data_IF_882707196356
#
_entry.id   IF_882707196356
#
_cell.length_a   1.000
_cell.length_b   1.000
_cell.length_c   1.000
_cell.angle_alpha   90.00
_cell.angle_beta   90.00
_cell.angle_gamma   90.00
#
_symmetry.space_group_name_H-M   'P 1'
#
loop_
_entity.id
_entity.type
_entity.pdbx_description
1 polymer ?
#
# COMPACT_ATOMS: atom_id res chain seq x y z
N UNK A 1 -25.88 -12.31 47.47
CA UNK A 1 -24.31 -12.29 47.37
C UNK A 1 -24.75 -11.90 45.96
N UNK A 2 -24.20 -10.89 45.78
CA UNK A 2 -23.78 -10.14 43.94
C UNK A 2 -24.82 -9.93 42.90
N UNK A 3 -26.00 -8.98 43.57
CA UNK A 3 -26.54 -7.99 42.45
C UNK A 3 -25.55 -7.37 41.96
N UNK A 4 -24.79 -7.49 41.06
CA UNK A 4 -23.89 -7.01 39.81
C UNK A 4 -24.85 -5.33 39.54
N UNK A 5 -24.53 -4.42 40.18
CA UNK A 5 -25.12 -3.12 39.92
C UNK A 5 -24.59 -3.02 37.95
N UNK A 6 -25.14 -2.77 37.20
CA UNK A 6 -25.30 -2.59 36.19
C UNK A 6 -25.04 -0.65 36.28
N UNK A 7 -23.50 -0.38 36.13
CA UNK A 7 -23.05 0.75 36.09
C UNK A 7 -23.81 0.87 34.83
N UNK A 8 -24.30 2.34 34.62
CA UNK A 8 -25.83 2.91 33.91
C UNK A 8 -23.86 3.32 32.78
N UNK A 9 -24.46 3.02 31.41
CA UNK A 9 -23.23 3.46 30.58
C UNK A 9 -23.43 5.06 30.15
N UNK A 10 -22.88 5.73 30.81
CA UNK A 10 -22.64 7.23 30.82
C UNK A 10 -23.30 7.50 29.20
N UNK A 11 -24.25 8.03 28.73
CA UNK A 11 -23.49 8.42 27.26
C UNK A 11 -23.56 10.40 27.03
N UNK A 12 -23.38 10.21 26.02
CA UNK A 12 -23.00 12.02 25.54
C UNK A 12 -24.23 12.86 26.73
N UNK A 13 -24.25 14.27 27.34
CA UNK A 13 -25.49 14.48 27.50
C UNK A 13 -25.90 15.04 27.04
N UNK A 14 -27.14 15.27 26.53
CA UNK A 14 -28.28 15.68 25.62
C UNK A 14 -27.71 17.53 25.60
N UNK A 15 -26.95 18.14 26.91
CA UNK A 15 -27.20 19.92 26.85
C UNK A 15 -25.87 19.85 25.79
N UNK A 16 -25.04 18.82 26.24
CA UNK A 16 -23.60 19.16 25.38
C UNK A 16 -24.33 18.73 23.56
N UNK A 17 -25.08 18.19 23.33
CA UNK A 17 -25.38 17.86 21.99
C UNK A 17 -25.89 18.74 21.18
N UNK A 18 -27.26 19.50 22.67
CA UNK A 18 -27.69 20.94 22.15
C UNK A 18 -26.96 21.74 21.34
N UNK A 19 -25.80 22.14 22.90
CA UNK A 19 -24.96 23.53 22.65
C UNK A 19 -23.95 23.05 21.73
N UNK A 20 -23.50 22.14 20.85
CA UNK A 20 -22.55 21.73 19.86
C UNK A 20 -23.48 21.70 18.54
N UNK A 21 -24.73 21.59 18.78
CA UNK A 21 -26.02 21.67 17.33
C UNK A 21 -25.89 23.14 16.90
N UNK A 22 -25.55 24.26 17.81
CA UNK A 22 -25.05 25.57 17.75
C UNK A 22 -24.11 25.70 16.55
N UNK A 23 -23.66 25.41 16.63
CA UNK A 23 -21.87 25.20 16.13
C UNK A 23 -21.11 26.05 16.52
N UNK A 24 -20.71 25.71 17.39
CA UNK A 24 -19.59 26.29 18.82
C UNK A 24 -18.92 25.42 18.82
N UNK A 25 -17.29 25.89 18.15
CA UNK A 25 -16.00 24.99 17.70
C UNK A 25 -15.87 24.14 19.51
N UNK A 26 -15.55 24.91 20.16
CA UNK A 26 -15.29 24.34 21.70
C UNK A 26 -16.79 23.56 21.62
N UNK A 27 -17.64 23.25 21.56
CA UNK A 27 -18.67 22.22 21.98
C UNK A 27 -18.49 20.91 21.55
N UNK A 28 -18.50 21.31 20.17
CA UNK A 28 -17.84 19.81 19.33
C UNK A 28 -16.80 19.16 19.73
N UNK A 29 -15.29 20.34 20.15
CA UNK A 29 -14.46 19.65 20.35
C UNK A 29 -14.77 18.92 21.79
N UNK A 30 -15.32 19.92 23.01
CA UNK A 30 -15.68 18.50 23.99
C UNK A 30 -16.84 17.37 23.52
N UNK A 31 -17.31 17.41 22.64
CA UNK A 31 -17.73 16.28 22.07
C UNK A 31 -17.50 14.99 21.74
N UNK A 32 -16.04 15.50 21.33
CA UNK A 32 -14.38 15.05 20.56
C UNK A 32 -14.24 14.28 22.34
N UNK A 33 -14.16 14.92 22.25
CA UNK A 33 -13.39 14.53 24.27
C UNK A 33 -14.21 13.70 24.94
N UNK A 34 -15.62 13.58 24.57
CA UNK A 34 -16.27 12.72 25.74
C UNK A 34 -16.37 11.29 24.85
N UNK A 35 -16.46 11.54 23.52
CA UNK A 35 -16.41 10.39 22.71
C UNK A 35 -15.05 9.47 22.40
N UNK A 36 -13.50 9.95 22.62
CA UNK A 36 -12.85 9.71 22.71
C UNK A 36 -11.63 9.36 23.88
N UNK A 37 -12.20 9.88 24.93
CA UNK A 37 -11.66 10.19 26.09
C UNK A 37 -11.47 8.82 27.38
N UNK A 38 -10.69 8.57 27.92
CA UNK A 38 -10.22 7.18 28.62
C UNK A 38 -11.88 6.45 29.03
N UNK A 39 -12.98 7.42 29.43
CA UNK A 39 -13.90 6.28 29.45
C UNK A 39 -15.23 6.73 28.18
N UNK A 40 -14.41 6.44 27.21
CA UNK A 40 -15.50 6.00 26.04
C UNK A 40 -17.04 5.98 25.79
N UNK A 41 -17.13 7.20 25.79
CA UNK A 41 -18.85 6.66 25.70
C UNK A 41 -19.18 6.48 24.49
N UNK A 42 -20.69 5.76 25.11
CA UNK A 42 -21.01 5.00 23.46
C UNK A 42 -21.83 6.37 22.85
N UNK A 43 -21.42 6.30 21.31
CA UNK A 43 -21.96 7.55 20.18
C UNK A 43 -23.57 7.25 19.91
N UNK A 44 -24.72 8.65 19.99
CA UNK A 44 -25.61 8.71 19.89
C UNK A 44 -25.78 8.53 18.69
N UNK A 45 -27.00 8.07 18.12
CA UNK A 45 -27.53 8.61 16.62
C UNK A 45 -27.37 10.72 16.90
N UNK A 46 -27.89 11.25 18.06
CA UNK A 46 -27.90 12.55 18.18
C UNK A 46 -26.59 12.75 17.78
N UNK A 47 -25.68 12.81 17.95
CA UNK A 47 -24.01 13.00 17.83
C UNK A 47 -23.85 13.11 16.73
N UNK A 48 -24.06 12.03 15.37
CA UNK A 48 -24.16 11.68 14.39
C UNK A 48 -24.46 13.06 13.63
N UNK A 49 -25.89 13.18 13.65
CA UNK A 49 -26.93 14.20 13.34
C UNK A 49 -25.79 15.76 13.85
N UNK A 50 -25.30 16.09 14.84
CA UNK A 50 -24.59 17.25 15.03
C UNK A 50 -23.26 17.14 13.53
N UNK A 51 -22.60 15.96 12.96
CA UNK A 51 -21.57 16.15 12.50
C UNK A 51 -21.88 16.02 11.51
N UNK A 52 -23.19 15.38 10.97
CA UNK A 52 -23.56 15.53 9.66
C UNK A 52 -24.14 17.03 8.81
N UNK A 53 -24.83 17.61 10.26
CA UNK A 53 -24.88 19.30 10.30
C UNK A 53 -23.91 20.12 9.41
N UNK A 54 -22.46 19.91 10.23
CA UNK A 54 -21.36 20.51 9.95
C UNK A 54 -20.79 19.80 8.34
N UNK A 55 -21.09 18.38 8.25
CA UNK A 55 -20.09 18.14 7.26
C UNK A 55 -21.35 18.23 5.92
N UNK A 56 -22.03 19.16 5.97
CA UNK A 56 -23.31 19.74 4.57
C UNK A 56 -22.65 20.00 3.36
N UNK A 57 -22.75 19.72 2.56
CA UNK A 57 -22.19 19.75 1.09
C UNK A 57 -21.94 21.17 0.93
N UNK A 58 -23.37 22.25 1.50
CA UNK A 58 -23.44 23.61 1.47
C UNK A 58 -22.57 24.42 2.06
N UNK A 59 -22.10 23.68 3.06
CA UNK A 59 -20.79 24.73 3.96
C UNK A 59 -19.45 24.14 3.46
N UNK A 60 -19.23 23.25 2.06
CA UNK A 60 -17.83 23.01 1.44
C UNK A 60 -17.42 25.07 1.07
N UNK A 61 -16.20 25.26 1.08
CA UNK A 61 -15.99 27.03 0.58
C UNK A 61 -15.72 26.45 -1.44
N UNK A 62 -16.06 27.45 -1.85
CA UNK A 62 -16.08 26.90 -3.40
C UNK A 62 -14.22 27.59 -3.92
N UNK A 63 -13.32 28.72 -3.05
CA UNK A 63 -12.30 28.18 -3.44
C UNK A 63 -11.64 28.55 -2.02
N UNK A 64 -10.20 28.26 -2.44
CA UNK A 64 -9.01 28.99 -0.89
C UNK A 64 -8.74 29.92 -1.75
N UNK A 65 -9.50 30.98 -2.01
CA UNK A 65 -9.14 32.30 -1.74
C UNK A 65 -8.08 33.19 -0.71
N UNK A 66 -7.49 33.60 -0.88
CA UNK A 66 -6.66 34.91 -0.03
C UNK A 66 -6.91 34.67 1.53
N UNK A 67 -8.05 35.07 1.93
CA UNK A 67 -8.51 35.09 3.12
C UNK A 67 -9.10 33.82 3.99
N UNK A 68 -7.81 32.98 4.39
CA UNK A 68 -7.92 32.02 4.83
C UNK A 68 -8.69 31.80 6.50
N UNK A 69 -8.87 33.59 7.11
CA UNK A 69 -9.07 33.28 8.28
C UNK A 69 -10.83 33.50 7.93
N UNK A 70 -11.57 33.46 6.67
CA UNK A 70 -12.74 33.48 6.99
C UNK A 70 -13.32 32.44 7.18
N UNK A 71 -12.62 31.08 6.42
CA UNK A 71 -13.01 29.80 6.34
C UNK A 71 -12.23 29.09 7.13
N UNK A 72 -11.44 29.16 8.37
CA UNK A 72 -10.70 28.84 8.88
C UNK A 72 -11.82 28.00 10.42
N UNK A 73 -12.80 28.80 10.58
CA UNK A 73 -13.53 28.22 11.72
C UNK A 73 -14.88 26.96 10.89
N UNK A 74 -14.85 27.10 9.78
CA UNK A 74 -15.55 25.61 9.44
C UNK A 74 -15.11 24.72 8.79
N UNK A 75 -14.06 25.16 8.50
CA UNK A 75 -12.62 23.99 7.94
C UNK A 75 -12.42 23.23 9.75
N UNK A 76 -11.81 23.24 10.57
CA UNK A 76 -11.85 23.33 11.84
C UNK A 76 -13.32 21.88 12.21
N UNK A 77 -14.73 23.01 12.08
CA UNK A 77 -15.52 22.59 12.54
C UNK A 77 -16.08 21.02 11.71
N UNK A 78 -15.70 21.11 10.53
CA UNK A 78 -15.65 20.26 9.56
C UNK A 78 -14.89 18.91 9.55
N UNK A 79 -13.33 19.03 10.02
CA UNK A 79 -12.35 18.15 10.33
C UNK A 79 -12.79 17.48 11.97
N UNK A 80 -13.23 18.41 12.76
CA UNK A 80 -13.59 17.88 14.02
C UNK A 80 -14.95 16.77 13.58
N UNK A 81 -16.02 17.19 12.53
CA UNK A 81 -16.63 16.25 12.71
C UNK A 81 -16.17 14.74 11.79
N UNK A 82 -15.58 15.26 11.16
CA UNK A 82 -14.77 13.55 10.31
C UNK A 82 -14.35 12.97 11.53
N UNK A 83 -13.92 13.52 12.53
CA UNK A 83 -12.89 13.09 13.70
C UNK A 83 -14.23 11.98 14.61
N UNK A 84 -14.96 12.48 14.81
CA UNK A 84 -16.58 12.29 15.33
C UNK A 84 -17.15 10.85 14.35
N UNK A 85 -17.14 11.18 13.06
CA UNK A 85 -17.37 10.02 12.15
C UNK A 85 -16.11 8.84 11.94
N UNK A 86 -14.92 8.92 12.05
CA UNK A 86 -14.06 8.28 12.48
C UNK A 86 -14.29 7.22 13.47
N UNK A 87 -14.30 7.36 14.88
CA UNK A 87 -15.08 6.88 15.68
C UNK A 87 -15.89 6.43 16.38
N UNK A 88 -17.17 6.94 15.37
CA UNK A 88 -18.71 6.44 15.38
C UNK A 88 -18.50 4.66 14.04
N UNK A 89 -17.67 5.21 13.14
CA UNK A 89 -17.38 3.83 12.44
C UNK A 89 -16.62 2.57 12.96
N UNK A 90 -15.80 2.86 13.81
CA UNK A 90 -14.53 2.25 14.93
C UNK A 90 -16.04 1.46 15.84
N UNK A 91 -16.56 2.33 16.43
CA UNK A 91 -17.64 1.83 17.55
C UNK A 91 -18.16 1.06 16.55
N UNK A 92 -19.34 1.52 15.95
CA UNK A 92 -19.71 0.28 15.11
C UNK A 92 -19.88 -0.96 14.88
N UNK A 93 -18.34 -1.38 14.47
CA UNK A 93 -17.90 -2.73 14.54
C UNK A 93 -18.46 -3.95 15.37
N UNK A 94 -18.36 -2.85 16.74
CA UNK A 94 -19.35 -3.75 17.60
C UNK A 94 -20.68 -3.30 18.11
N UNK A 95 -21.32 -2.23 17.72
CA UNK A 95 -22.45 -2.28 17.75
C UNK A 95 -23.35 -1.84 16.89
N UNK A 96 -24.67 -3.07 16.96
CA UNK A 96 -25.24 -3.90 15.82
C UNK A 96 -26.22 -2.53 15.42
N UNK A 97 -26.58 -1.82 16.12
CA UNK A 97 -27.41 -0.74 16.06
C UNK A 97 -27.00 0.44 16.26
N UNK A 98 -25.76 1.10 15.99
CA UNK A 98 -25.12 2.34 15.59
C UNK A 98 -24.60 2.14 14.59
N UNK A 99 -24.47 0.71 13.96
CA UNK A 99 -24.05 0.28 12.71
C UNK A 99 -24.83 0.65 11.51
N UNK A 100 -26.13 -0.37 11.97
CA UNK A 100 -27.16 -0.04 10.75
C UNK A 100 -28.00 1.47 10.64
N UNK A 101 -27.81 2.38 11.56
CA UNK A 101 -27.95 3.80 11.64
C UNK A 101 -26.90 4.45 11.00
N UNK A 102 -25.60 4.20 10.78
CA UNK A 102 -24.59 5.15 10.47
C UNK A 102 -24.53 4.88 9.14
N UNK A 103 -24.50 3.26 8.52
CA UNK A 103 -25.27 2.73 7.03
C UNK A 103 -25.40 3.68 6.30
N UNK A 104 -26.84 3.95 6.48
CA UNK A 104 -27.72 4.59 6.30
C UNK A 104 -27.27 6.19 6.06
N UNK A 105 -26.69 6.43 7.17
CA UNK A 105 -26.50 7.89 7.39
C UNK A 105 -25.19 8.15 5.83
N UNK A 106 -24.08 6.95 6.24
CA UNK A 106 -22.89 7.68 5.46
C UNK A 106 -23.33 7.57 3.42
N UNK A 107 -24.46 6.62 3.42
CA UNK A 107 -24.73 6.67 1.92
C UNK A 107 -25.87 7.67 1.39
N UNK A 108 -26.55 7.70 2.10
CA UNK A 108 -27.49 9.46 2.36
C UNK A 108 -26.23 10.16 1.90
N UNK A 109 -25.24 10.71 3.02
CA UNK A 109 -24.28 11.98 2.80
C UNK A 109 -23.11 11.77 1.87
N UNK A 110 -23.08 10.64 1.31
CA UNK A 110 -21.54 10.36 0.57
C UNK A 110 -21.27 11.51 -0.09
N UNK A 111 -21.90 12.63 -1.04
CA UNK A 111 -21.93 13.66 -1.71
C UNK A 111 -21.24 14.90 -1.10
N UNK A 112 -21.75 15.02 0.76
CA UNK A 112 -21.05 16.12 1.92
C UNK A 112 -19.86 15.60 1.97
N UNK A 113 -20.11 14.23 2.44
CA UNK A 113 -18.97 13.74 2.92
C UNK A 113 -17.52 13.66 1.88
N UNK A 114 -17.35 13.42 0.53
CA UNK A 114 -16.90 13.43 -0.41
C UNK A 114 -16.04 14.89 -1.07
N UNK A 115 -17.00 16.12 -0.61
CA UNK A 115 -16.97 17.36 -0.66
C UNK A 115 -15.75 17.54 0.47
N UNK A 116 -16.21 17.27 1.40
CA UNK A 116 -15.50 17.80 2.40
C UNK A 116 -13.86 17.48 3.15
N UNK A 117 -13.71 16.11 2.20
CA UNK A 117 -12.32 15.31 2.56
C UNK A 117 -11.39 15.56 1.68
N UNK A 118 -12.57 16.14 -0.33
CA UNK A 118 -11.34 16.33 -0.96
C UNK A 118 -11.11 18.09 -0.93
N UNK A 119 -11.91 18.53 0.07
CA UNK A 119 -11.92 20.39 -0.02
C UNK A 119 -10.50 20.37 1.34
N UNK A 120 -10.53 19.46 2.18
CA UNK A 120 -9.65 19.19 3.29
C UNK A 120 -8.20 18.83 2.81
N UNK A 121 -8.35 18.26 1.54
CA UNK A 121 -7.03 17.78 1.32
C UNK A 121 -6.45 18.77 0.23
N UNK A 122 -6.80 19.86 -0.56
CA UNK A 122 -6.87 20.73 -0.93
C UNK A 122 -5.87 21.81 -0.19
N UNK A 123 -6.44 21.39 1.19
CA UNK A 123 -5.72 23.12 2.22
C UNK A 123 -4.19 22.87 2.61
N UNK A 124 -3.57 22.11 2.65
CA UNK A 124 -2.42 21.71 2.67
C UNK A 124 -1.36 22.22 1.39
N UNK A 125 -2.31 21.73 0.49
CA UNK A 125 -1.75 22.28 -0.97
C UNK A 125 -1.36 23.72 -1.06
N UNK A 126 -2.65 24.61 -0.64
CA UNK A 126 -2.47 26.19 -0.72
C UNK A 126 -2.05 26.73 0.93
N UNK A 127 -2.02 25.85 1.70
CA UNK A 127 -1.96 26.86 3.04
C UNK A 127 0.00 25.75 3.68
N UNK A 128 0.40 25.55 2.96
CA UNK A 128 1.33 24.57 3.22
C UNK A 128 2.96 24.92 3.89
N UNK A 129 2.78 26.87 3.71
CA UNK A 129 3.68 27.43 4.73
C UNK A 129 3.57 27.80 5.62
N UNK A 130 2.04 27.24 6.29
CA UNK A 130 1.28 27.88 7.40
C UNK A 130 0.76 26.79 8.19
N UNK A 131 1.19 25.33 8.09
CA UNK A 131 1.26 24.12 8.94
C UNK A 131 2.31 23.50 8.96
N UNK A 132 3.15 23.96 8.22
CA UNK A 132 4.60 22.51 7.56
C UNK A 132 4.02 21.50 7.96
N UNK A 133 5.31 20.77 7.74
CA UNK A 133 5.24 19.45 6.76
C UNK A 133 4.46 18.46 8.40
N UNK A 134 4.73 18.27 9.44
CA UNK A 134 3.87 17.28 10.32
C UNK A 134 2.54 17.71 10.24
N UNK A 135 2.07 18.85 10.08
CA UNK A 135 0.76 19.39 10.09
C UNK A 135 -0.40 18.87 9.73
N UNK A 136 0.85 18.94 7.79
CA UNK A 136 0.14 18.53 6.45
C UNK A 136 0.11 16.93 6.96
N UNK A 137 1.11 15.92 7.55
CA UNK A 137 1.11 14.85 7.26
C UNK A 137 -0.25 13.92 8.08
N UNK A 138 -0.12 14.68 9.22
CA UNK A 138 -1.42 14.02 10.33
C UNK A 138 -1.98 14.64 9.58
N UNK A 139 -3.06 15.78 8.85
CA UNK A 139 -4.16 16.02 7.94
C UNK A 139 -4.62 14.51 7.08
N UNK A 140 -3.68 14.38 5.94
CA UNK A 140 -3.89 12.96 4.85
C UNK A 140 -3.95 11.60 5.97
N UNK A 141 -3.11 11.52 7.58
CA UNK A 141 -3.32 9.93 7.98
C UNK A 141 -4.64 9.55 8.16
N UNK A 142 -4.90 11.25 8.93
CA UNK A 142 -6.34 10.95 9.75
C UNK A 142 -7.39 10.75 8.33
N UNK A 143 -7.25 11.76 7.45
CA UNK A 143 -8.41 11.37 6.20
C UNK A 143 -8.12 9.82 5.84
N UNK A 144 -6.81 9.36 5.90
CA UNK A 144 -6.79 8.16 4.84
C UNK A 144 -7.35 6.61 6.25
N UNK A 145 -7.21 7.28 7.75
CA UNK A 145 -7.64 6.75 8.85
C UNK A 145 -9.33 6.29 8.59
N UNK A 146 -10.18 7.38 8.32
CA UNK A 146 -11.73 7.90 8.07
C UNK A 146 -11.72 6.57 7.08
N UNK A 147 -11.31 6.87 5.59
CA UNK A 147 -11.59 6.13 4.76
C UNK A 147 -11.24 4.91 4.58
N UNK A 148 -10.29 4.30 5.13
CA UNK A 148 -10.78 2.77 5.78
C UNK A 148 -11.37 2.01 6.79
N UNK A 149 -11.60 3.14 8.18
CA UNK A 149 -12.90 2.63 8.53
C UNK A 149 -14.26 2.76 8.15
N UNK A 150 -14.53 3.99 7.50
CA UNK A 150 -15.75 3.56 6.16
C UNK A 150 -16.00 2.20 5.28
N UNK A 151 -14.68 2.32 4.90
CA UNK A 151 -14.67 1.01 3.69
C UNK A 151 -14.65 -0.36 4.36
N UNK A 152 -14.10 -0.19 5.68
CA UNK A 152 -14.42 -1.85 6.70
C UNK A 152 -15.51 -1.82 7.83
N UNK A 153 -16.78 -0.73 7.54
CA UNK A 153 -18.00 -1.20 7.92
C UNK A 153 -19.09 -1.82 7.63
N UNK A 154 -18.57 -1.67 5.90
CA UNK A 154 -20.50 -2.81 5.68
C UNK A 154 -19.81 -2.88 4.55
N UNK A 155 -20.18 -4.13 3.64
CA UNK A 155 -19.65 -4.56 2.28
C UNK A 155 -20.89 -3.46 0.95
N UNK A 156 -22.15 -3.19 1.71
CA UNK A 156 -22.91 -1.92 1.19
C UNK A 156 -22.28 -0.75 1.03
N UNK A 157 -21.70 -0.24 2.01
CA UNK A 157 -21.20 0.97 1.86
C UNK A 157 -20.00 1.22 1.18
N UNK A 158 -19.10 -0.04 0.93
CA UNK A 158 -17.91 -0.44 -0.01
C UNK A 158 -18.28 -0.03 -1.30
N UNK A 159 -19.61 -0.86 -1.94
CA UNK A 159 -20.20 -0.85 -3.15
C UNK A 159 -20.22 0.36 -3.40
N UNK A 160 -21.37 0.54 -2.85
CA UNK A 160 -21.54 2.49 -3.12
C UNK A 160 -20.50 3.34 -3.45
N UNK A 161 -19.50 3.35 -2.38
CA UNK A 161 -18.37 4.30 -2.47
C UNK A 161 -17.54 4.00 -3.42
N UNK A 162 -16.56 2.69 -3.64
CA UNK A 162 -15.90 2.35 -4.73
C UNK A 162 -17.10 2.91 -5.98
N UNK A 163 -18.10 2.54 -6.31
CA UNK A 163 -18.68 2.98 -7.27
C UNK A 163 -18.42 4.38 -7.54
N UNK A 164 -18.12 5.49 -6.81
CA UNK A 164 -18.05 7.50 -7.38
C UNK A 164 -17.50 7.48 -7.49
N UNK A 165 -17.32 7.97 -8.50
CA UNK A 165 -16.21 8.39 -9.26
C UNK A 165 -15.00 9.62 -8.18
N UNK A 166 -15.83 10.55 -7.34
CA UNK A 166 -15.26 11.19 -6.54
C UNK A 166 -14.65 10.52 -5.20
N UNK A 167 -15.09 9.64 -5.10
CA UNK A 167 -14.62 8.87 -3.81
C UNK A 167 -13.19 8.47 -4.33
N UNK A 168 -13.06 7.97 -5.49
CA UNK A 168 -11.95 7.34 -6.19
C UNK A 168 -10.78 8.47 -6.51
N UNK A 169 -11.20 9.80 -6.57
CA UNK A 169 -10.66 10.82 -6.90
C UNK A 169 -9.93 11.12 -5.52
N UNK A 170 -10.43 11.24 -4.82
CA UNK A 170 -9.64 11.12 -3.47
C UNK A 170 -8.74 10.47 -2.86
N UNK A 171 -9.25 8.66 -2.95
CA UNK A 171 -7.54 7.86 -3.24
C UNK A 171 -6.49 8.28 -3.82
N UNK A 172 -7.19 9.09 -5.44
CA UNK A 172 -6.03 9.21 -6.09
C UNK A 172 -5.31 10.59 -5.83
N UNK A 173 -6.04 11.47 -4.95
CA UNK A 173 -5.36 12.94 -4.41
C UNK A 173 -4.05 12.15 -3.38
N UNK A 174 -4.68 11.32 -2.40
CA UNK A 174 -4.18 10.85 -1.25
C UNK A 174 -3.10 10.12 -1.46
N UNK A 175 -2.88 9.24 -2.98
CA UNK A 175 -2.04 8.59 -3.16
C UNK A 175 -0.49 9.12 -3.89
N UNK A 176 -1.17 10.08 -5.35
CA UNK A 176 -0.59 10.91 -5.91
C UNK A 176 0.31 12.20 -5.04
N UNK A 177 0.18 12.65 -4.31
CA UNK A 177 0.58 13.71 -3.94
C UNK A 177 1.56 13.84 -3.58
N UNK A 178 2.92 15.38 -3.90
CA UNK A 178 3.75 15.03 -3.76
C UNK A 178 4.57 16.10 -2.92
N UNK A 179 5.56 15.87 -1.47
CA UNK A 179 5.94 17.56 -1.43
C UNK A 179 6.39 18.28 -2.50
N UNK A 180 6.21 19.66 -2.25
CA UNK A 180 6.38 20.42 -2.40
C UNK A 180 8.26 21.09 -2.81
N UNK A 181 8.69 20.31 -1.76
CA UNK A 181 10.42 20.94 -1.43
C UNK A 181 11.12 19.62 -2.36
N UNK A 182 10.54 18.80 -2.31
CA UNK A 182 11.80 17.17 -2.90
C UNK A 182 10.99 16.63 -4.04
N UNK A 183 9.65 16.90 -4.55
CA UNK A 183 9.03 17.03 -5.33
C UNK A 183 8.90 15.12 -5.80
N UNK A 184 9.12 14.50 -3.99
CA UNK A 184 9.01 12.81 -3.74
C UNK A 184 7.15 13.02 -3.45
N UNK A 185 6.96 11.62 -3.73
CA UNK A 185 5.75 11.63 -2.95
C UNK A 185 5.26 11.81 -1.38
N UNK A 186 4.16 12.13 -1.14
CA UNK A 186 4.52 12.71 0.35
C UNK A 186 4.79 12.21 1.36
N UNK A 187 5.00 10.66 1.34
CA UNK A 187 5.16 9.72 1.98
C UNK A 187 6.06 9.33 2.86
N UNK A 188 6.23 9.32 4.31
CA UNK A 188 7.13 8.67 4.96
C UNK A 188 6.42 7.08 5.11
N UNK A 189 7.05 6.36 5.48
CA UNK A 189 7.20 5.22 6.02
C UNK A 189 6.37 4.54 6.92
N UNK A 190 6.23 5.54 8.14
CA UNK A 190 5.11 5.56 8.78
C UNK A 190 3.80 5.48 8.41
N UNK A 191 3.78 6.40 7.06
CA UNK A 191 1.98 6.36 6.77
C UNK A 191 1.32 4.97 6.43
N UNK A 192 1.44 4.30 6.76
CA UNK A 192 0.97 2.81 6.37
C UNK A 192 -0.75 3.15 6.16
N UNK A 193 -1.57 3.50 6.74
CA UNK A 193 -2.84 4.17 6.69
C UNK A 193 -3.13 4.87 5.12
N UNK A 194 -2.22 5.12 4.78
CA UNK A 194 -2.57 5.24 3.21
C UNK A 194 -2.07 4.53 2.15
N UNK A 195 -1.31 3.27 2.40
CA UNK A 195 -0.89 1.84 1.55
C UNK A 195 -2.81 1.26 2.11
N UNK A 196 -2.65 1.43 3.21
CA UNK A 196 -3.93 0.37 3.18
C UNK A 196 -5.27 0.79 2.69
N UNK A 197 -5.15 2.17 2.23
CA UNK A 197 -6.85 3.01 1.30
C UNK A 197 -6.68 2.34 0.10
N UNK A 198 -5.28 2.56 -0.47
CA UNK A 198 -5.23 1.84 -1.93
C UNK A 198 -5.23 0.26 -2.07
N UNK A 199 -4.86 -0.16 -1.15
CA UNK A 199 -4.89 -1.64 -0.83
C UNK A 199 -6.62 -2.08 -0.53
N UNK A 200 -7.02 -1.39 0.49
CA UNK A 200 -8.49 -2.03 0.50
C UNK A 200 -9.46 -1.54 -1.27
N UNK A 201 -9.29 -1.08 -1.85
CA UNK A 201 -9.89 -0.24 -2.94
C UNK A 201 -9.56 -1.65 -3.91
N UNK A 202 -7.94 -2.19 -4.44
CA UNK A 202 -7.76 -2.54 -5.60
C UNK A 202 -7.56 -4.20 -5.15
N UNK A 203 -8.13 -4.39 -4.07
CA UNK A 203 -7.91 -6.14 -3.45
C UNK A 203 -9.36 -6.61 -3.53
N UNK A 204 -10.23 -6.31 -3.98
CA UNK A 204 -11.74 -7.06 -4.55
C UNK A 204 -12.05 -6.18 -5.57
N UNK A 205 -12.43 -6.90 -6.87
CA UNK A 205 -12.64 -6.70 -8.05
C UNK A 205 -13.10 -5.79 -8.49
N UNK A 206 -14.73 -5.30 -7.92
CA UNK A 206 -15.47 -3.88 -8.43
C UNK A 206 -14.21 -2.90 -7.88
N UNK A 207 -13.40 -2.94 -6.91
CA UNK A 207 -12.91 -1.56 -6.81
C UNK A 207 -11.68 -1.19 -7.65
N UNK A 208 -11.02 -2.69 -7.80
CA UNK A 208 -9.71 -2.51 -9.03
C UNK A 208 -10.55 -1.86 -10.24
N UNK A 209 -11.39 -2.17 -10.98
CA UNK A 209 -11.67 -2.12 -12.14
C UNK A 209 -12.41 -0.74 -11.95
N UNK A 210 -12.91 -0.14 -10.94
CA UNK A 210 -13.15 1.51 -10.80
C UNK A 210 -11.91 2.01 -10.67
N UNK A 211 -11.13 1.65 -9.97
CA UNK A 211 -9.85 2.58 -9.60
C UNK A 211 -9.05 2.46 -11.08
N UNK A 212 -8.74 1.23 -11.65
CA UNK A 212 -8.55 1.37 -13.17
C UNK A 212 -8.76 1.82 -14.27
N UNK A 213 -10.08 1.77 -14.37
CA UNK A 213 -11.31 2.88 -15.29
C UNK A 213 -10.74 4.42 -15.09
N UNK A 214 -10.36 4.61 -13.50
CA UNK A 214 -10.42 6.16 -13.41
C UNK A 214 -8.91 6.72 -13.62
N UNK A 215 -7.84 5.86 -13.01
CA UNK A 215 -6.38 5.95 -13.41
C UNK A 215 -5.69 5.84 -15.05
N UNK A 216 -7.24 5.38 -15.71
CA UNK A 216 -7.13 5.10 -17.54
C UNK A 216 -7.16 6.68 -18.10
N UNK A 217 -8.68 7.04 -17.62
CA UNK A 217 -9.48 8.07 -17.96
C UNK A 217 -8.43 9.47 -17.69
N UNK A 218 -7.65 9.45 -16.41
CA UNK A 218 -6.97 10.53 -16.06
C UNK A 218 -5.58 10.46 -16.70
N UNK A 219 -5.39 9.41 -17.30
CA UNK A 219 -3.81 9.08 -17.94
C UNK A 219 -2.69 8.99 -16.94
N UNK A 220 -3.03 8.38 -15.70
CA UNK A 220 -2.16 8.50 -14.71
C UNK A 220 -1.81 7.03 -14.56
N UNK A 221 -1.49 6.39 -15.43
CA UNK A 221 -0.86 5.44 -15.69
C UNK A 221 0.44 4.93 -15.41
N UNK A 222 1.35 5.69 -15.60
CA UNK A 222 3.10 6.05 -15.66
C UNK A 222 3.31 6.73 -14.24
N UNK A 223 2.35 7.64 -13.98
CA UNK A 223 2.62 7.81 -12.72
C UNK A 223 2.59 7.34 -11.37
N UNK A 224 1.11 5.77 -11.59
CA UNK A 224 1.23 4.78 -10.69
C UNK A 224 2.35 3.85 -10.51
N UNK A 225 2.56 3.94 -11.81
CA UNK A 225 4.08 2.84 -11.73
C UNK A 225 4.96 3.96 -11.23
N UNK A 226 5.91 4.87 -11.20
CA UNK A 226 6.85 5.62 -10.69
C UNK A 226 6.60 5.63 -9.15
N UNK A 227 5.14 6.13 -8.49
CA UNK A 227 4.48 6.53 -7.33
C UNK A 227 4.62 4.92 -6.37
N UNK A 228 4.34 3.81 -7.21
CA UNK A 228 4.69 2.43 -6.42
C UNK A 228 6.32 2.21 -6.23
N UNK A 229 6.79 2.66 -7.35
CA UNK A 229 7.95 2.01 -6.98
C UNK A 229 8.97 3.18 -6.19
N UNK A 230 8.40 4.29 -6.41
CA UNK A 230 9.11 5.42 -5.79
C UNK A 230 9.33 4.87 -3.67
N UNK A 231 7.92 4.80 -3.42
CA UNK A 231 7.29 4.18 -2.44
C UNK A 231 8.12 2.80 -1.85
N UNK A 232 8.47 1.86 -2.71
CA UNK A 232 9.03 0.39 -1.99
C UNK A 232 10.67 1.08 -2.11
N UNK A 233 10.89 2.21 -2.82
CA UNK A 233 12.49 2.47 -2.64
C UNK A 233 12.95 3.32 -0.64
N UNK A 234 11.72 4.42 -0.79
CA UNK A 234 11.58 5.14 0.67
C UNK A 234 11.64 3.82 1.57
N UNK A 235 11.19 3.03 1.63
CA UNK A 235 10.83 1.64 2.72
C UNK A 235 12.15 0.95 2.88
N UNK A 236 12.90 0.67 1.49
CA UNK A 236 14.15 0.14 2.24
C UNK A 236 15.41 1.20 2.20
N UNK A 237 15.38 2.54 1.90
CA UNK A 237 16.58 3.44 2.30
C UNK A 237 16.05 4.07 3.46
N UNK A 238 14.62 3.50 4.44
CA UNK A 238 14.46 4.24 5.99
C UNK A 238 15.64 4.02 6.62
N UNK A 239 16.34 5.14 7.00
CA UNK A 239 17.30 4.83 8.32
C UNK A 239 17.15 3.88 9.57
N UNK A 240 15.71 4.69 10.01
CA UNK A 240 15.20 3.22 10.97
C UNK A 240 15.09 2.06 10.92
N UNK A 241 15.12 1.95 9.46
CA UNK A 241 14.84 0.12 9.43
C UNK A 241 16.14 -0.79 9.77
N UNK A 242 17.29 0.02 10.11
CA UNK A 242 18.34 -1.10 10.54
C UNK A 242 18.08 -1.35 12.32
N UNK A 243 17.19 -0.79 13.16
CA UNK A 243 16.72 -0.84 14.77
C UNK A 243 15.27 -1.55 14.50
N UNK A 244 14.25 -0.95 13.22
CA UNK A 244 13.11 -1.20 13.39
C UNK A 244 12.51 -1.43 12.26
N UNK A 245 13.12 -2.46 11.67
CA UNK A 245 12.49 -3.02 10.34
C UNK A 245 10.86 -3.67 9.90
N UNK A 246 10.90 -3.65 10.84
CA UNK A 246 9.01 -3.85 11.03
C UNK A 246 7.90 -3.10 9.84
N UNK A 247 8.33 -1.90 10.33
CA UNK A 247 7.33 -0.79 9.78
C UNK A 247 7.84 -0.80 7.99
N UNK A 248 9.24 -0.94 7.67
CA UNK A 248 9.90 -1.22 6.52
C UNK A 248 9.22 -2.16 5.33
N UNK A 249 9.02 -3.69 6.41
CA UNK A 249 8.70 -4.97 5.76
C UNK A 249 7.25 -4.60 6.06
N UNK A 250 6.30 -4.10 6.48
CA UNK A 250 4.81 -4.44 6.59
C UNK A 250 4.96 -3.48 5.03
N UNK A 251 5.35 -2.32 4.78
CA UNK A 251 4.69 -1.45 4.11
C UNK A 251 5.26 -1.78 2.84
N UNK A 252 6.61 -2.88 2.49
CA UNK A 252 6.94 -3.63 1.14
C UNK A 252 5.94 -4.17 1.25
N UNK A 253 5.11 -5.11 1.96
CA UNK A 253 4.34 -6.06 1.82
C UNK A 253 2.82 -5.76 1.27
N UNK A 254 2.43 -4.80 2.09
CA UNK A 254 0.91 -3.83 1.53
C UNK A 254 1.61 -3.54 -0.10
N UNK A 255 2.35 -3.04 -0.55
CA UNK A 255 2.96 -2.40 -2.01
C UNK A 255 3.24 -3.76 -2.41
N UNK A 256 3.72 -5.10 -2.34
CA UNK A 256 3.68 -6.17 -2.86
C UNK A 256 1.74 -6.55 -3.30
N UNK A 257 1.20 -6.47 -1.99
CA UNK A 257 -0.18 -6.97 -2.39
C UNK A 257 -0.72 -6.14 -3.18
N UNK A 258 -0.80 -4.77 -3.23
CA UNK A 258 -1.51 -4.15 -4.35
C UNK A 258 -0.57 -3.76 -5.92
N UNK A 259 0.83 -4.06 -6.11
CA UNK A 259 1.20 -4.51 -7.08
C UNK A 259 0.74 -6.02 -7.84
N UNK A 260 0.26 -7.05 -7.02
CA UNK A 260 -0.28 -8.24 -7.48
C UNK A 260 -1.32 -8.04 -7.88
N UNK A 261 -2.21 -7.16 -7.07
CA UNK A 261 -3.43 -6.99 -7.56
C UNK A 261 -3.88 -6.22 -8.87
N UNK A 262 -2.73 -5.03 -9.48
CA UNK A 262 -2.98 -4.13 -10.05
C UNK A 262 -2.30 -5.18 -11.21
N UNK A 263 -1.46 -6.17 -11.00
CA UNK A 263 -0.73 -6.55 -12.55
C UNK A 263 -1.37 -8.09 -12.80
N UNK A 264 -2.80 -8.30 -11.85
CA UNK A 264 -3.67 -9.23 -12.25
C UNK A 264 -4.43 -8.73 -12.87
N UNK A 265 -5.19 -7.73 -13.56
CA UNK A 265 -5.20 -6.74 -14.22
C UNK A 265 -5.29 -7.61 -15.87
N UNK A 266 -6.30 -7.58 -16.70
CA UNK A 266 -6.61 -7.36 -18.36
C UNK A 266 -5.76 -6.14 -18.88
N UNK A 267 -5.82 -5.05 -17.92
CA UNK A 267 -5.35 -3.66 -18.61
C UNK A 267 -3.90 -3.82 -19.38
N UNK A 268 -3.97 -3.39 -20.49
CA UNK A 268 -2.46 -3.31 -21.36
C UNK A 268 -1.78 -2.75 -21.21
N UNK A 269 -2.56 -1.22 -21.19
CA UNK A 269 -1.88 0.26 -20.78
C UNK A 269 -0.80 0.26 -19.39
N UNK A 270 -1.34 -0.74 -18.43
CA UNK A 270 -1.06 -0.61 -17.15
C UNK A 270 0.41 -1.69 -17.04
N UNK A 271 -0.16 -2.49 -17.62
CA UNK A 271 1.30 -3.84 -18.07
C UNK A 271 2.54 -2.92 -18.70
N UNK A 272 1.72 -2.01 -19.32
CA UNK A 272 3.09 -1.34 -20.63
C UNK A 272 3.83 -0.42 -19.84
N UNK A 273 3.05 0.47 -19.14
CA UNK A 273 3.33 1.70 -18.27
C UNK A 273 4.23 1.01 -16.92
N UNK A 274 4.00 -0.30 -16.27
CA UNK A 274 4.90 -0.67 -15.35
C UNK A 274 6.20 -1.43 -16.20
N UNK A 275 6.30 -1.76 -17.49
CA UNK A 275 7.15 -2.36 -18.09
C UNK A 275 8.41 -1.07 -18.44
N UNK A 276 7.51 -0.14 -18.69
CA UNK A 276 8.30 1.14 -19.14
C UNK A 276 9.37 1.63 -18.02
N UNK A 277 8.51 1.62 -16.96
CA UNK A 277 8.95 1.64 -15.62
C UNK A 277 10.55 0.67 -14.65
N UNK A 278 10.36 -0.20 -15.62
CA UNK A 278 11.44 -1.56 -15.02
C UNK A 278 10.84 -2.05 -13.42
N UNK A 279 9.40 -1.81 -13.61
CA UNK A 279 9.43 -2.41 -12.20
C UNK A 279 9.36 -3.52 -11.03
N UNK A 280 9.67 -4.83 -11.57
CA UNK A 280 9.83 -6.40 -11.26
C UNK A 280 11.71 -5.65 -11.24
N UNK A 281 12.42 -5.17 -11.72
CA UNK A 281 13.97 -4.64 -11.37
C UNK A 281 13.79 -4.00 -10.00
N UNK A 282 13.57 -2.69 -10.13
CA UNK A 282 13.23 -2.01 -8.69
C UNK A 282 12.15 -2.21 -7.55
N UNK A 283 11.37 -2.83 -7.74
CA UNK A 283 11.11 -3.50 -6.75
C UNK A 283 11.51 -5.01 -5.72
N UNK A 284 12.37 -5.40 -6.56
CA UNK A 284 13.38 -6.23 -6.17
C UNK A 284 14.37 -5.77 -5.64
N UNK A 285 14.45 -4.91 -6.39
CA UNK A 285 16.18 -4.37 -5.53
C UNK A 285 15.67 -3.45 -4.08
N UNK A 286 14.78 -2.71 -4.18
CA UNK A 286 14.17 -2.48 -2.66
C UNK A 286 13.69 -3.80 -1.88
N UNK A 287 13.27 -4.64 -2.08
CA UNK A 287 13.03 -6.08 -1.42
C UNK A 287 14.77 -6.31 -1.08
N UNK A 288 15.43 -6.81 -1.90
CA UNK A 288 17.11 -7.22 -1.62
C UNK A 288 17.79 -6.33 -0.96
N UNK A 289 17.97 -5.35 -1.21
CA UNK A 289 18.23 -3.99 -0.52
C UNK A 289 17.70 -3.82 1.64
N UNK A 290 16.09 -3.89 1.70
CA UNK A 290 16.08 -4.24 2.68
C UNK A 290 16.57 -5.46 3.38
N UNK A 291 16.47 -6.35 2.84
CA UNK A 291 16.75 -7.80 2.84
C UNK A 291 18.38 -8.15 3.60
N UNK A 292 19.13 -6.81 3.36
CA UNK A 292 20.47 -7.23 3.47
C UNK A 292 20.59 -6.34 4.95
N UNK A 293 19.44 -4.97 5.06
CA UNK A 293 19.79 -4.48 6.48
C UNK A 293 19.14 -5.20 7.36
N UNK A 294 18.03 -5.69 7.31
CA UNK A 294 16.97 -6.89 7.94
C UNK A 294 18.15 -8.22 8.36
N UNK A 295 18.91 -8.22 7.54
CA UNK A 295 19.97 -9.96 7.78
C UNK A 295 20.87 -9.26 8.79
N UNK A 296 21.43 -7.87 9.28
CA UNK A 296 22.58 -7.84 10.11
C UNK A 296 22.51 -7.23 10.86
N UNK A 297 20.75 -7.20 11.56
CA UNK A 297 20.11 -7.03 13.04
C UNK A 297 19.07 -7.90 13.62
N UNK A 298 18.30 -8.43 12.28
CA UNK A 298 16.89 -9.26 13.12
C UNK A 298 17.10 -10.02 11.55
N UNK A 299 17.50 -11.24 11.44
CA UNK A 299 17.31 -12.06 10.30
C UNK A 299 16.30 -12.79 10.42
N UNK A 300 15.82 -13.44 12.00
CA UNK A 300 14.53 -13.76 11.52
C UNK A 300 13.31 -13.53 10.80
N UNK A 301 13.41 -12.02 10.73
CA UNK A 301 12.46 -11.35 10.10
C UNK A 301 12.11 -11.41 8.29
N UNK A 302 13.32 -12.19 7.87
CA UNK A 302 13.75 -12.53 6.66
C UNK A 302 12.68 -13.23 5.91
N UNK A 303 11.94 -13.99 6.56
CA UNK A 303 10.90 -15.10 6.42
C UNK A 303 9.28 -13.69 6.38
N UNK A 304 9.23 -13.02 7.11
CA UNK A 304 8.57 -11.98 6.71
C UNK A 304 7.70 -11.39 5.35
N UNK A 305 9.63 -10.84 4.30
CA UNK A 305 10.13 -10.57 3.06
C UNK A 305 9.90 -11.70 2.56
N UNK A 306 9.59 -12.73 2.52
CA UNK A 306 9.13 -13.94 1.53
C UNK A 306 8.21 -13.80 1.02
N UNK A 307 7.07 -13.75 1.88
CA UNK A 307 5.34 -12.92 0.66
C UNK A 307 6.15 -12.29 -0.22
N UNK A 308 6.60 -10.79 -0.57
CA UNK A 308 7.02 -10.01 -1.23
C UNK A 308 7.88 -10.83 -2.53
N UNK A 309 8.60 -11.87 -2.35
CA UNK A 309 9.64 -12.50 -3.23
C UNK A 309 8.40 -13.44 -3.77
N UNK A 310 7.32 -14.13 -3.13
CA UNK A 310 6.42 -15.15 -3.94
C UNK A 310 5.55 -14.18 -4.83
N UNK A 311 5.26 -12.95 -4.65
CA UNK A 311 4.35 -12.16 -5.80
C UNK A 311 5.56 -12.05 -7.03
N UNK A 312 6.56 -11.33 -6.54
CA UNK A 312 7.73 -10.88 -7.47
C UNK A 312 8.07 -12.03 -8.87
N UNK A 313 7.89 -13.56 -8.31
CA UNK A 313 8.29 -14.03 -8.89
C UNK A 313 6.36 -14.81 -9.13
N UNK A 314 5.34 -14.43 -8.99
CA UNK A 314 4.05 -14.94 -9.89
C UNK A 314 4.16 -14.00 -10.36
N UNK A 315 4.68 -12.65 -10.92
CA UNK A 315 4.55 -11.80 -12.21
C UNK A 315 5.44 -12.06 -12.77
N UNK A 316 6.83 -12.69 -12.22
CA UNK A 316 7.71 -12.80 -14.21
C UNK A 316 7.23 -13.87 -14.41
N UNK A 317 6.09 -15.26 -13.65
CA UNK A 317 6.09 -16.31 -14.50
C UNK A 317 4.70 -16.48 -14.87
N UNK A 318 3.85 -15.25 -14.48
CA UNK A 318 2.59 -14.88 -15.00
C UNK A 318 2.34 -14.39 -16.59
N UNK A 319 3.75 -13.47 -16.53
CA UNK A 319 3.40 -12.59 -17.71
C UNK A 319 3.74 -12.86 -19.30
N UNK A 320 2.66 -13.57 -19.69
CA UNK A 320 3.47 -14.60 -21.08
C UNK A 320 3.82 -14.05 -22.14
N UNK A 321 3.97 -12.18 -22.07
CA UNK A 321 3.84 -11.16 -23.29
C UNK A 321 5.32 -10.95 -23.13
N UNK A 322 5.60 -10.76 -21.52
CA UNK A 322 7.26 -9.96 -21.32
C UNK A 322 7.94 -11.13 -20.40
N UNK A 323 7.87 -12.15 -20.42
CA UNK A 323 8.26 -13.32 -19.96
C UNK A 323 10.37 -12.97 -19.62
N UNK A 324 11.06 -12.76 -20.85
CA UNK A 324 11.96 -12.70 -21.17
C UNK A 324 12.38 -10.91 -20.39
N UNK A 325 12.07 -10.40 -20.45
CA UNK A 325 12.06 -9.04 -19.63
C UNK A 325 11.99 -8.94 -18.48
N UNK A 326 11.00 -9.53 -17.95
CA UNK A 326 10.68 -9.92 -16.49
C UNK A 326 11.31 -10.59 -15.69
N UNK A 327 11.58 -11.72 -16.40
CA UNK A 327 13.04 -12.56 -15.52
C UNK A 327 14.70 -11.91 -15.90
N UNK A 328 14.72 -11.34 -16.41
CA UNK A 328 15.66 -10.10 -16.96
C UNK A 328 16.15 -9.05 -15.58
N UNK A 329 14.90 -8.23 -15.75
CA UNK A 329 14.54 -7.26 -14.45
C UNK A 329 14.79 -7.53 -12.70
N UNK A 330 13.97 -9.24 -12.85
CA UNK A 330 14.46 -10.16 -11.50
C UNK A 330 15.86 -10.11 -11.14
N UNK A 331 16.35 -10.33 -12.00
CA UNK A 331 18.17 -10.82 -11.96
C UNK A 331 18.85 -9.48 -11.90
N UNK A 332 18.85 -8.32 -12.72
CA UNK A 332 19.24 -7.08 -12.14
C UNK A 332 18.65 -6.40 -11.26
N UNK A 333 17.65 -6.69 -10.65
CA UNK A 333 17.23 -6.29 -9.17
C UNK A 333 17.50 -7.50 -7.91
N UNK A 334 18.87 -8.28 -8.35
CA UNK A 334 19.63 -9.25 -6.91
C UNK A 334 18.56 -10.02 -6.72
N UNK A 335 17.97 -10.66 -7.24
CA UNK A 335 16.37 -12.06 -6.93
C UNK A 335 17.65 -13.34 -6.02
N UNK A 336 18.60 -13.48 -7.08
CA UNK A 336 19.74 -14.10 -6.80
C UNK A 336 20.51 -14.23 -5.22
N UNK A 337 20.77 -13.28 -4.69
CA UNK A 337 21.39 -12.80 -3.37
C UNK A 337 20.75 -12.49 -2.08
N UNK A 338 18.93 -12.42 -2.95
CA UNK A 338 17.86 -11.99 -1.81
C UNK A 338 17.34 -13.36 -1.75
N UNK A 339 17.08 -14.17 -2.23
CA UNK A 339 17.26 -15.94 -2.16
C UNK A 339 17.88 -16.69 -1.23
N UNK A 340 19.26 -16.44 -1.49
CA UNK A 340 20.38 -17.21 -0.82
C UNK A 340 20.50 -16.67 0.73
N UNK A 341 20.03 -15.39 0.88
CA UNK A 341 19.60 -15.11 2.21
C UNK A 341 18.29 -15.40 2.77
N UNK A 342 16.96 -15.81 1.93
CA UNK A 342 15.40 -15.81 2.49
C UNK A 342 15.59 -17.62 2.74
N UNK A 343 16.28 -18.69 2.01
CA UNK A 343 16.07 -19.69 1.82
C UNK A 343 16.19 -20.78 3.53
N UNK A 344 17.75 -20.16 4.00
CA UNK A 344 17.66 -20.94 5.19
C UNK A 344 16.62 -20.61 6.12
N UNK A 345 15.53 -19.73 6.10
CA UNK A 345 14.78 -19.24 6.68
C UNK A 345 13.05 -19.10 6.20
N UNK A 346 13.34 -19.73 5.26
CA UNK A 346 11.73 -20.09 4.52
C UNK A 346 11.57 -21.35 5.19
N UNK A 347 12.52 -22.46 5.24
CA UNK A 347 12.09 -24.19 6.14
C UNK A 347 11.67 -23.56 7.88
N UNK A 348 12.18 -22.77 8.30
CA UNK A 348 11.91 -22.48 9.86
C UNK A 348 10.49 -21.27 9.86
N UNK A 349 9.58 -20.85 9.00
CA UNK A 349 8.53 -20.21 8.84
C UNK A 349 7.44 -20.96 8.77
N UNK A 350 6.47 -20.69 9.32
CA UNK A 350 4.68 -21.04 9.34
C UNK A 350 3.97 -20.11 7.97
N UNK A 351 4.81 -18.88 7.85
CA UNK A 351 3.78 -18.26 6.98
C UNK A 351 3.96 -18.48 5.44
N UNK A 352 5.12 -19.27 5.24
CA UNK A 352 5.08 -19.74 3.37
C UNK A 352 5.69 -21.12 3.48
N UNK A 353 4.60 -21.67 2.26
CA UNK A 353 4.20 -23.26 1.73
C UNK A 353 5.81 -23.33 2.08
N UNK A 354 5.84 -25.20 2.61
CA UNK A 354 7.59 -25.37 2.72
C UNK A 354 7.69 -25.76 1.17
N UNK A 355 7.01 -25.56 0.03
CA UNK A 355 7.85 -26.12 -1.31
C UNK A 355 8.13 -24.58 -1.42
N UNK A 356 8.04 -23.60 -0.87
CA UNK A 356 8.36 -22.22 -1.69
C UNK A 356 9.80 -22.03 -1.71
N UNK A 357 10.86 -22.42 -1.16
CA UNK A 357 12.29 -22.51 -1.17
C UNK A 357 12.38 -23.47 -2.65
N UNK A 358 11.87 -24.58 -2.71
CA UNK A 358 12.14 -25.53 -3.94
C UNK A 358 11.91 -25.08 -5.15
N UNK A 359 10.38 -24.82 -4.95
CA UNK A 359 9.62 -24.32 -6.22
C UNK A 359 10.14 -22.93 -6.65
N UNK A 360 10.76 -21.69 -6.06
CA UNK A 360 10.98 -20.50 -6.60
C UNK A 360 12.74 -20.82 -7.00
N UNK A 361 13.43 -21.71 -6.10
CA UNK A 361 14.85 -21.73 -6.67
C UNK A 361 14.98 -22.53 -7.94
N UNK A 362 14.33 -23.54 -8.13
CA UNK A 362 13.71 -23.99 -9.35
C UNK A 362 13.45 -23.46 -10.52
N UNK A 363 12.42 -22.30 -10.16
CA UNK A 363 11.84 -21.20 -10.86
C UNK A 363 12.91 -20.60 -11.50
N UNK A 364 13.65 -19.78 -10.84
CA UNK A 364 14.91 -19.24 -11.63
C UNK A 364 15.65 -19.76 -11.92
N UNK A 365 16.50 -21.21 -11.47
CA UNK A 365 17.67 -21.91 -11.87
C UNK A 365 16.98 -22.93 -12.92
N UNK A 366 15.89 -23.53 -13.35
CA UNK A 366 15.76 -24.02 -14.26
C UNK A 366 14.51 -23.88 -15.23
N UNK A 367 14.00 -22.63 -14.66
CA UNK A 367 12.81 -21.73 -16.14
C UNK A 367 13.22 -20.57 -16.35
N UNK A 368 14.10 -19.89 -15.39
CA UNK A 368 14.27 -18.37 -15.55
C UNK A 368 15.45 -18.16 -16.46
N UNK A 369 16.74 -19.09 -16.43
CA UNK A 369 17.71 -19.04 -17.22
C UNK A 369 18.10 -19.72 -18.85
N UNK A 370 16.48 -20.28 -19.21
CA UNK A 370 16.39 -20.79 -20.48
C UNK A 370 16.46 -20.06 -21.20
N UNK A 371 16.50 -18.92 -21.53
CA UNK A 371 16.61 -17.59 -22.56
C UNK A 371 18.02 -17.07 -22.79
N UNK A 372 18.48 -17.41 -23.69
CA UNK A 372 19.76 -16.56 -24.22
C UNK A 372 20.16 -15.05 -23.31
N UNK A 373 18.93 -14.06 -23.70
CA UNK A 373 19.15 -12.56 -22.99
C UNK A 373 18.75 -12.29 -21.89
N UNK A 374 18.62 -13.35 -20.95
CA UNK A 374 18.42 -13.83 -19.17
C UNK A 374 19.67 -14.49 -18.88
N UNK A 375 20.43 -15.40 -20.04
CA UNK A 375 21.90 -16.01 -19.89
C UNK A 375 22.78 -14.87 -19.49
N UNK A 376 22.63 -14.40 -21.01
CA UNK A 376 23.62 -13.31 -21.21
C UNK A 376 23.94 -11.97 -19.78
N UNK A 377 22.44 -11.63 -19.34
CA UNK A 377 22.04 -10.96 -18.56
C UNK A 377 23.12 -11.38 -17.22
N UNK A 378 22.95 -12.73 -16.78
CA UNK A 378 22.95 -13.55 -15.73
C UNK A 378 24.94 -13.32 -15.33
N UNK A 379 25.47 -13.83 -16.49
CA UNK A 379 26.79 -14.09 -17.10
C UNK A 379 27.79 -12.56 -16.92
N UNK A 380 27.03 -11.00 -17.07
CA UNK A 380 27.57 -10.10 -16.80
C UNK A 380 27.29 -9.67 -15.57
N UNK A 381 26.48 -10.13 -14.69
CA UNK A 381 27.02 -10.10 -13.19
C UNK A 381 27.05 -10.80 -12.47
N UNK A 382 27.41 -12.19 -13.03
CA UNK A 382 28.02 -12.93 -12.44
C UNK A 382 29.26 -13.74 -13.12
N UNK A 383 30.35 -13.37 -13.67
CA UNK A 383 31.40 -13.46 -14.76
C UNK A 383 32.17 -14.18 -14.14
N UNK A 384 32.70 -14.40 -12.89
CA UNK A 384 33.72 -15.68 -12.53
C UNK A 384 32.46 -16.82 -11.62
N UNK A 385 31.24 -16.93 -11.95
CA UNK A 385 30.76 -18.10 -11.56
C UNK A 385 30.43 -18.52 -10.01
N UNK A 386 31.09 -17.25 -9.26
CA UNK A 386 31.23 -17.69 -7.83
C UNK A 386 29.35 -17.42 -7.31
N UNK A 387 29.51 -18.61 -6.88
CA UNK A 387 28.04 -18.75 -5.84
C UNK A 387 27.88 -17.19 -5.26
N UNK A 388 27.03 -16.59 -5.59
CA UNK A 388 26.80 -15.05 -4.36
C UNK A 388 26.45 -15.39 -3.36
N UNK A 389 27.74 -15.88 -2.15
CA UNK A 389 27.40 -16.01 -0.91
C UNK A 389 27.20 -14.75 0.02
N UNK A 390 26.58 -14.57 0.29
CA UNK A 390 26.04 -14.16 1.54
C UNK A 390 27.37 -13.31 2.21
N UNK A 391 28.04 -12.29 1.92
CA UNK A 391 29.33 -11.79 3.14
C UNK A 391 28.22 -11.56 4.30
N UNK A 392 28.61 -12.36 5.65
CA UNK A 392 28.05 -12.52 6.49
C UNK A 392 26.60 -13.81 7.03
N UNK A 393 26.65 -14.36 6.33
CA UNK A 393 25.81 -15.57 6.29
C UNK A 393 26.31 -16.88 6.25
N UNK A 394 27.23 -16.81 7.39
CA UNK A 394 27.30 -18.63 7.76
C UNK A 394 26.35 -19.82 7.76
N UNK A 395 25.08 -18.79 7.69
CA UNK A 395 24.27 -19.88 8.23
C UNK A 395 23.84 -20.37 7.02
N UNK A 396 24.12 -21.71 7.03
CA UNK A 396 24.28 -22.53 5.36
C UNK A 396 23.58 -22.28 4.51
N UNK A 397 24.70 -22.28 3.47
CA UNK A 397 23.72 -22.79 1.58
C UNK A 397 23.42 -23.83 1.85
N UNK A 398 21.93 -23.91 1.96
CA UNK A 398 21.62 -25.28 2.00
C UNK A 398 22.09 -26.16 0.81
N UNK A 399 22.19 -27.66 0.91
CA UNK A 399 23.01 -28.05 -0.43
C UNK A 399 22.41 -27.82 -1.40
N UNK A 400 20.91 -27.81 -1.54
CA UNK A 400 19.98 -27.52 -2.65
C UNK A 400 20.31 -25.93 -3.16
N UNK A 401 20.65 -25.01 -2.87
CA UNK A 401 20.96 -23.49 -2.59
C UNK A 401 22.41 -24.27 -3.99
N UNK A 402 23.12 -24.77 -3.63
CA UNK A 402 24.19 -24.89 -4.30
C UNK A 402 24.65 -25.42 -5.37
N UNK A 403 23.59 -26.54 -5.41
CA UNK A 403 23.42 -27.90 -6.55
C UNK A 403 22.52 -27.08 -7.09
N UNK A 404 21.44 -26.20 -6.72
CA UNK A 404 20.56 -25.37 -7.98
C UNK A 404 21.74 -24.14 -8.68
N UNK A 405 22.49 -23.70 -7.88
CA UNK A 405 23.56 -22.99 -8.84
C UNK A 405 24.54 -23.39 -9.46
N UNK A 406 24.78 -24.73 -9.01
CA UNK A 406 25.92 -25.43 -10.14
C UNK A 406 25.32 -26.10 -11.57
N UNK A 407 23.82 -26.12 -11.28
CA UNK A 407 23.40 -26.60 -12.45
C UNK A 407 22.71 -25.18 -13.35
N UNK A 408 22.47 -24.36 -12.89
CA UNK A 408 22.41 -22.81 -13.49
C UNK A 408 23.64 -22.52 -14.25
N UNK A 409 25.01 -22.10 -13.34
CA UNK A 409 26.59 -22.59 -13.91
C UNK A 409 26.44 -23.37 -15.46
N UNK A 410 26.15 -24.45 -15.18
CA UNK A 410 26.39 -25.78 -16.30
C UNK A 410 25.97 -25.21 -17.23
N UNK A 411 24.29 -24.50 -16.91
CA UNK A 411 23.39 -24.32 -18.20
C UNK A 411 23.87 -23.05 -18.91
N UNK A 412 24.31 -22.12 -18.35
CA UNK A 412 25.14 -21.06 -18.96
C UNK A 412 26.73 -21.26 -19.50
N UNK A 413 27.61 -22.27 -19.23
CA UNK A 413 28.47 -23.21 -19.59
C UNK A 413 28.27 -23.71 -21.66
N UNK A 414 26.65 -24.82 -21.04
CA UNK A 414 26.49 -24.81 -22.08
C UNK A 414 26.37 -24.43 -23.57
N UNK A 415 25.33 -22.95 -22.84
CA UNK A 415 24.83 -22.10 -23.55
C UNK A 415 25.89 -20.96 -24.29
N UNK A 416 27.02 -20.73 -23.76
CA UNK A 416 27.90 -20.03 -24.43
C UNK A 416 28.71 -21.07 -25.21
N UNK A 417 28.60 -22.04 -25.23
CA UNK A 417 29.58 -22.93 -26.43
C UNK A 417 28.49 -22.66 -27.50
N UNK A 418 26.84 -22.72 -27.52
CA UNK A 418 26.31 -22.65 -28.54
C UNK A 418 25.56 -21.52 -29.47
N UNK A 419 26.12 -20.64 -28.74
CA UNK A 419 26.26 -18.90 -29.45
C UNK A 419 26.86 -18.10 -30.14
N UNK A 420 27.24 -18.81 -31.17
CA UNK A 420 27.57 -18.02 -32.15
C UNK A 420 26.65 -16.95 -32.85
N UNK A 421 26.51 -15.84 -32.44
CA UNK A 421 26.03 -14.31 -32.50
C UNK A 421 24.89 -14.28 -33.58
N UNK A 422 23.77 -15.02 -32.72
CA UNK A 422 21.83 -14.94 -33.13
C UNK A 422 21.69 -13.25 -32.49
N UNK A 423 21.18 -12.70 -34.07
CA UNK A 423 20.74 -11.49 -33.94
C UNK A 423 19.00 -11.97 -33.49
N UNK A 424 18.35 -11.34 -32.46
CA UNK A 424 17.07 -10.65 -31.78
C UNK A 424 16.00 -10.67 -33.12
N UNK A 425 14.78 -11.57 -32.54
CA UNK A 425 13.60 -11.85 -33.15
C UNK A 425 11.78 -11.45 -32.04
N UNK A 426 11.33 -10.83 -32.55
CA UNK A 426 9.84 -11.12 -31.92
C UNK A 426 9.13 -12.45 -31.16
N UNK A 427 10.11 -13.95 -31.96
CA UNK A 427 9.91 -14.96 -31.47
C UNK A 427 10.05 -15.21 -29.93
N UNK A 428 11.48 -15.16 -29.62
CA UNK A 428 11.22 -14.76 -28.13
C UNK A 428 10.25 -15.07 -27.22
N UNK A 429 9.29 -14.54 -27.40
CA UNK A 429 8.42 -14.45 -26.21
C UNK A 429 7.52 -15.83 -26.21
N UNK A 430 6.89 -16.31 -27.56
CA UNK A 430 6.65 -17.47 -28.05
C UNK A 430 7.05 -19.15 -27.46
N UNK A 431 8.64 -18.88 -27.82
CA UNK A 431 9.30 -19.77 -27.20
C UNK A 431 9.51 -19.86 -25.59
N UNK A 432 9.34 -18.88 -24.75
CA UNK A 432 9.22 -19.05 -23.03
C UNK A 432 8.06 -19.09 -22.72
N UNK A 433 7.08 -19.55 -23.88
CA UNK A 433 5.20 -19.40 -23.00
C UNK A 433 4.81 -21.10 -23.41
N UNK A 434 5.66 -21.53 -23.98
CA UNK A 434 5.65 -22.93 -24.47
C UNK A 434 6.33 -24.07 -23.77
N UNK A 435 7.28 -23.36 -22.68
CA UNK A 435 7.88 -24.14 -21.83
C UNK A 435 7.16 -23.68 -20.77
#
# INVERSE_FOLDING_TARGET
MRQKAREGTTTVTPELIERASTGSLLDIHLLIVSITGEQQRPIDPEVLKVAWKFLCPNLVPTSIDRNWSDFQHPIDRAITCLVILDHACKQAKSDSHLKATLVDQLIENMDGLCRWIYFILLIPDNAGQLLGWNGMLAAYEGVAALINSVLSLDDGIYEVYISSPAWIDIILQLWFRKDDNTGEPLLDITTVSILHTLHAVVSKEAGLESFLNRIIEKRLVPRLAWTILRRARLASEDPDAADRPTNAIEYLRILAAIFSFLMSSSSEDLHRGFGNANYLREFCAAVNTLSITVQKGHAAMLTRLGVCVQVLFLMAMKARTHIVENRGGLLEGGIVPLLARLVPWVRKSTELSPNFADGYTTAITLNGLNHPRVIRRFLRMYPDGEVPGPEGCRLATSELWEFRWKQALLFCEVYQKFDEGGVVTMCDNQAASTL
#
